data_IF_546963492823
#
_entry.id   IF_546963492823
#
_cell.length_a   1.000
_cell.length_b   1.000
_cell.length_c   1.000
_cell.angle_alpha   90.00
_cell.angle_beta   90.00
_cell.angle_gamma   90.00
#
_symmetry.space_group_name_H-M   'P 1'
#
loop_
_entity.id
_entity.type
_entity.pdbx_description
1 polymer ?
#
# COMPACT_ATOMS: atom_id res chain seq x y z
N UNK A 1 9.02 1.34 13.29
CA UNK A 1 8.27 -0.16 13.33
C UNK A 1 8.01 -0.63 14.49
N UNK A 2 7.97 -0.21 15.68
CA UNK A 2 8.47 -1.36 17.14
C UNK A 2 9.34 -2.13 16.93
N UNK A 3 9.49 -3.15 17.72
CA UNK A 3 10.42 -4.30 17.92
C UNK A 3 9.60 -5.68 17.83
N UNK A 4 10.99 -6.47 16.48
CA UNK A 4 10.06 -7.87 16.18
C UNK A 4 9.42 -8.98 17.18
N UNK A 5 8.27 -9.26 17.66
CA UNK A 5 8.02 -10.27 18.50
C UNK A 5 7.41 -9.19 19.41
N UNK A 6 7.04 -8.05 19.82
CA UNK A 6 6.82 -7.56 20.80
C UNK A 6 5.12 -7.36 20.40
N UNK A 7 4.43 -7.67 19.35
CA UNK A 7 3.02 -8.14 19.19
C UNK A 7 2.18 -8.71 19.97
N UNK A 8 1.10 -8.53 20.50
CA UNK A 8 0.40 -9.52 21.76
C UNK A 8 0.08 -10.48 20.50
N UNK A 9 0.59 -11.78 21.88
CA UNK A 9 0.13 -13.20 21.10
C UNK A 9 -1.67 -13.57 21.07
N UNK A 10 -1.90 -12.74 21.28
CA UNK A 10 -3.76 -13.11 21.26
C UNK A 10 -4.82 -12.43 20.17
N UNK A 11 -4.12 -12.21 19.29
CA UNK A 11 -4.30 -11.60 18.34
C UNK A 11 -4.55 -12.95 16.91
N UNK A 12 -5.51 -12.35 16.02
CA UNK A 12 -5.99 -12.99 15.14
C UNK A 12 -5.39 -12.42 13.86
N UNK A 13 -4.44 -13.65 13.49
CA UNK A 13 -3.87 -13.32 11.89
C UNK A 13 -4.90 -13.50 10.37
N UNK A 14 -5.38 -12.60 9.35
CA UNK A 14 -5.55 -13.39 8.36
C UNK A 14 -5.14 -12.27 7.01
N UNK A 15 -5.11 -13.26 6.04
CA UNK A 15 -3.81 -12.58 4.91
C UNK A 15 -5.14 -11.85 3.92
N UNK A 16 -7.04 -12.42 4.48
CA UNK A 16 -8.02 -11.59 3.76
C UNK A 16 -8.47 -10.62 4.46
N UNK A 17 -8.43 -8.98 4.20
CA UNK A 17 -8.22 -7.76 4.37
C UNK A 17 -10.06 -7.78 4.67
N UNK A 18 -11.03 -8.26 4.38
CA UNK A 18 -12.10 -8.37 4.85
C UNK A 18 -12.87 -9.14 5.94
N UNK A 19 -12.34 -10.55 6.47
CA UNK A 19 -12.11 -11.12 7.55
C UNK A 19 -11.52 -10.64 8.54
N UNK A 20 -10.24 -9.20 8.81
CA UNK A 20 -10.16 -8.66 9.22
C UNK A 20 -11.04 -7.37 9.49
N UNK A 21 -11.40 -6.91 8.53
CA UNK A 21 -12.79 -5.73 8.60
C UNK A 21 -13.75 -6.16 9.20
N UNK A 22 -14.64 -7.49 9.05
CA UNK A 22 -15.78 -8.24 10.10
C UNK A 22 -14.96 -8.36 11.35
N UNK A 23 -14.13 -8.66 11.63
CA UNK A 23 -12.88 -9.02 12.72
C UNK A 23 -13.20 -8.14 14.04
N UNK A 24 -12.75 -6.47 13.41
CA UNK A 24 -12.76 -5.35 13.98
C UNK A 24 -14.54 -4.78 14.21
N UNK A 25 -15.51 -4.98 13.36
CA UNK A 25 -16.51 -4.28 13.16
C UNK A 25 -16.74 -5.23 14.38
N UNK A 26 -17.26 -6.34 13.98
CA UNK A 26 -17.74 -7.15 15.59
C UNK A 26 -17.01 -6.98 16.60
N UNK A 27 -16.66 -6.54 16.96
CA UNK A 27 -15.67 -7.05 18.00
C UNK A 27 -15.09 -5.35 19.16
N UNK A 28 -16.68 -4.99 19.86
CA UNK A 28 -15.98 -4.35 21.34
C UNK A 28 -14.65 -3.91 21.17
N UNK A 29 -14.29 -3.10 21.18
CA UNK A 29 -12.71 -2.22 21.00
C UNK A 29 -11.55 -3.23 20.19
N UNK A 30 -12.11 -4.01 19.55
CA UNK A 30 -10.94 -4.29 17.96
C UNK A 30 -10.30 -3.64 17.34
N UNK A 31 -9.27 -3.90 17.28
CA UNK A 31 -7.92 -2.89 16.14
C UNK A 31 -7.33 -4.15 15.42
N UNK A 32 -6.85 -3.42 14.64
CA UNK A 32 -6.53 -4.20 13.73
C UNK A 32 -5.76 -3.17 12.27
N UNK A 33 -4.77 -3.49 11.40
CA UNK A 33 -4.20 -2.78 9.74
C UNK A 33 -4.54 -3.86 9.20
N UNK A 34 -5.11 -2.94 8.09
CA UNK A 34 -5.11 -3.89 6.92
C UNK A 34 -5.18 -2.60 5.92
N UNK A 35 -5.69 -3.20 4.31
CA UNK A 35 -5.29 -2.34 3.42
C UNK A 35 -6.33 -0.89 3.28
N UNK A 36 -5.84 0.37 2.79
CA UNK A 36 -6.71 1.60 3.25
C UNK A 36 -8.00 1.64 2.68
N UNK A 37 -7.92 0.89 1.21
CA UNK A 37 -9.41 0.52 0.30
C UNK A 37 -10.33 0.10 1.36
N UNK A 38 -10.08 -0.60 2.12
CA UNK A 38 -10.77 -1.96 2.89
C UNK A 38 -11.61 -0.68 3.81
N UNK A 39 -10.89 -0.03 4.95
CA UNK A 39 -11.80 1.02 5.34
C UNK A 39 -12.53 1.75 4.86
N UNK A 40 -11.54 2.49 3.33
CA UNK A 40 -12.74 3.42 2.59
C UNK A 40 -14.25 2.47 2.16
N UNK A 41 -14.09 1.31 1.86
CA UNK A 41 -15.52 0.93 1.54
C UNK A 41 -16.65 0.17 2.87
N UNK A 42 -15.61 0.55 4.06
CA UNK A 42 -16.24 0.10 5.04
C UNK A 42 -16.21 1.02 5.90
N UNK A 43 -16.12 2.37 5.45
CA UNK A 43 -16.26 3.58 6.83
C UNK A 43 -17.37 3.74 7.57
N UNK A 44 -18.31 2.68 7.07
CA UNK A 44 -20.30 3.84 7.81
C UNK A 44 -20.05 2.51 9.13
N UNK A 45 -19.09 1.70 9.27
CA UNK A 45 -19.25 0.74 10.52
C UNK A 45 -17.95 0.43 11.03
N UNK A 46 -16.46 1.22 10.19
CA UNK A 46 -15.10 1.06 10.92
C UNK A 46 -14.89 2.74 11.28
N UNK A 47 -13.65 2.86 12.13
CA UNK A 47 -13.30 4.26 12.52
C UNK A 47 -12.12 4.11 12.19
N UNK A 48 -11.25 4.78 11.27
CA UNK A 48 -9.92 5.08 11.03
C UNK A 48 -9.67 5.75 12.29
N UNK A 49 -7.79 5.36 12.52
CA UNK A 49 -7.43 5.74 13.57
C UNK A 49 -6.06 6.71 13.46
N UNK A 50 -5.99 7.74 13.70
CA UNK A 50 -4.51 9.51 13.33
C UNK A 50 -3.65 8.76 14.34
N UNK A 51 -2.41 8.27 13.30
CA UNK A 51 -1.13 7.90 13.83
C UNK A 51 -0.10 9.58 14.63
N UNK A 52 0.39 9.75 15.22
CA UNK A 52 1.30 10.27 15.85
C UNK A 52 2.87 9.86 15.89
N UNK A 53 3.64 9.82 14.42
CA UNK A 53 5.09 9.74 14.64
C UNK A 53 6.12 10.48 15.16
N UNK A 54 5.25 10.93 16.22
CA UNK A 54 6.37 12.42 16.90
C UNK A 54 6.43 13.94 16.09
N UNK A 55 5.31 13.95 15.11
CA UNK A 55 4.95 15.53 14.45
C UNK A 55 3.33 15.83 14.86
N UNK A 56 2.97 14.84 15.58
CA UNK A 56 1.02 14.69 15.61
C UNK A 56 0.54 14.11 15.22
N UNK A 57 -0.85 13.71 15.38
CA UNK A 57 -1.57 13.12 14.72
C UNK A 57 -2.06 13.44 13.20
N UNK A 58 -1.59 12.30 12.37
CA UNK A 58 -1.98 12.82 11.18
C UNK A 58 -2.92 11.69 10.46
N UNK A 59 -4.47 11.93 9.85
CA UNK A 59 -5.25 10.57 9.56
C UNK A 59 -4.76 9.94 8.19
N UNK A 60 -5.27 9.17 8.09
CA UNK A 60 -4.58 8.34 6.90
C UNK A 60 -5.79 9.02 5.76
N UNK A 61 -5.45 8.96 4.63
CA UNK A 61 -6.14 9.26 2.97
C UNK A 61 -4.98 9.21 2.19
N UNK A 62 -5.46 9.15 0.69
CA UNK A 62 -4.75 8.78 -0.51
C UNK A 62 -3.26 9.90 -0.09
N UNK A 63 -3.48 10.86 -0.05
CA UNK A 63 -2.83 12.27 0.02
C UNK A 63 -2.03 12.04 1.31
N UNK A 64 -2.07 11.88 2.40
CA UNK A 64 -1.17 11.50 3.15
C UNK A 64 -0.44 10.26 3.36
N UNK A 65 -1.12 9.29 2.35
CA UNK A 65 -0.12 8.17 1.94
C UNK A 65 1.08 8.41 1.41
N UNK A 66 0.45 9.35 -0.03
CA UNK A 66 0.97 9.59 -1.17
C UNK A 66 2.83 10.39 -0.97
N UNK A 67 2.27 11.29 -0.17
CA UNK A 67 2.84 12.81 0.52
C UNK A 67 4.13 11.77 1.67
N UNK A 68 3.91 10.51 2.21
CA UNK A 68 4.35 10.51 3.32
C UNK A 68 4.07 10.59 4.32
N UNK A 69 3.29 11.33 4.72
CA UNK A 69 3.16 12.29 6.54
C UNK A 69 1.95 11.36 7.16
N UNK A 70 1.69 9.95 6.53
CA UNK A 70 0.45 8.85 7.12
C UNK A 70 1.96 7.64 7.74
N UNK A 71 2.86 8.64 8.52
CA UNK A 71 3.48 7.49 9.20
C UNK A 71 3.90 6.33 10.13
N UNK A 72 4.08 5.30 10.33
CA UNK A 72 4.91 4.52 9.45
C UNK A 72 4.02 3.31 8.60
N UNK A 73 2.90 4.18 9.10
CA UNK A 73 1.81 2.59 8.45
C UNK A 73 1.40 3.06 6.70
N UNK A 74 2.29 3.72 5.94
CA UNK A 74 2.30 4.19 4.43
C UNK A 74 3.32 3.60 4.01
N UNK A 75 3.32 2.66 2.80
CA UNK A 75 4.38 2.65 1.79
C UNK A 75 4.44 1.99 0.69
N UNK A 76 5.43 2.94 -0.42
CA UNK A 76 5.15 2.47 -1.24
C UNK A 76 6.06 1.48 -1.41
N UNK A 77 5.25 0.71 -2.83
CA UNK A 77 5.29 -0.75 -3.46
C UNK A 77 6.28 -0.19 -4.62
N UNK A 78 7.18 -1.50 -4.95
CA UNK A 78 8.06 -1.83 -5.66
C UNK A 78 8.27 -2.72 -6.46
N UNK A 79 8.85 -2.66 -7.88
CA UNK A 79 9.02 -4.06 -8.71
C UNK A 79 10.42 -3.92 -8.66
N UNK A 80 11.08 -5.20 -8.38
CA UNK A 80 12.50 -5.36 -8.57
C UNK A 80 12.59 -6.23 -10.51
N UNK A 81 12.69 -5.67 -11.82
CA UNK A 81 13.19 -6.03 -12.50
C UNK A 81 14.57 -5.55 -13.05
N UNK A 82 15.54 -7.21 -12.89
CA UNK A 82 17.00 -7.30 -13.10
C UNK A 82 17.28 -6.21 -14.54
N UNK A 83 17.79 -5.31 -14.67
CA UNK A 83 18.89 -5.11 -15.51
C UNK A 83 18.76 -5.60 -17.01
N UNK A 84 19.59 -6.32 -16.56
CA UNK A 84 20.04 -7.45 -17.75
C UNK A 84 19.06 -8.32 -18.01
N UNK A 85 17.88 -8.70 -17.41
CA UNK A 85 16.53 -9.60 -17.63
C UNK A 85 15.71 -8.42 -18.66
N UNK A 86 15.79 -7.26 -18.09
CA UNK A 86 15.02 -6.46 -19.08
C UNK A 86 15.65 -6.09 -20.80
N UNK A 87 16.88 -6.09 -20.45
CA UNK A 87 17.23 -5.78 -21.45
C UNK A 87 18.00 -7.27 -22.47
N UNK A 88 17.87 -8.25 -22.26
CA UNK A 88 17.75 -9.15 -22.99
C UNK A 88 16.58 -10.37 -23.03
N UNK A 89 15.60 -9.97 -22.38
CA UNK A 89 14.78 -10.78 -22.21
C UNK A 89 13.30 -10.42 -22.79
N UNK A 90 12.75 -10.00 -24.33
CA UNK A 90 11.97 -9.15 -24.62
C UNK A 90 10.53 -9.71 -23.70
N UNK A 91 10.42 -10.79 -23.33
CA UNK A 91 9.20 -11.00 -22.65
C UNK A 91 9.25 -10.34 -21.04
N UNK A 92 10.44 -10.12 -20.33
CA UNK A 92 10.57 -9.40 -19.79
C UNK A 92 10.42 -7.91 -19.80
N UNK A 93 10.97 -7.27 -20.58
CA UNK A 93 10.80 -5.97 -21.15
C UNK A 93 9.22 -5.58 -21.12
N UNK A 94 8.59 -6.72 -21.95
CA UNK A 94 7.25 -6.63 -22.12
C UNK A 94 6.21 -6.34 -21.19
N UNK A 95 6.65 -7.21 -20.21
CA UNK A 95 6.19 -7.63 -19.05
C UNK A 95 5.77 -5.64 -18.18
N UNK A 96 7.21 -5.81 -18.63
CA UNK A 96 7.40 -4.11 -17.44
C UNK A 96 7.46 -3.54 -17.92
N UNK A 97 7.17 -3.04 -19.20
CA UNK A 97 6.49 -2.34 -20.04
C UNK A 97 5.30 -2.22 -19.79
N UNK A 98 4.34 -3.28 -19.79
CA UNK A 98 2.81 -3.18 -19.63
C UNK A 98 2.23 -2.83 -18.43
N UNK A 99 3.28 -3.61 -17.25
CA UNK A 99 2.52 -3.51 -15.52
C UNK A 99 3.00 -1.85 -15.61
N UNK A 100 3.67 -0.77 -16.10
CA UNK A 100 4.23 0.31 -15.81
C UNK A 100 2.90 1.37 -16.64
N UNK A 101 2.87 1.06 -17.74
CA UNK A 101 1.56 1.81 -18.73
C UNK A 101 0.21 1.39 -18.27
N UNK A 102 -0.18 -0.08 -17.51
CA UNK A 102 -1.15 0.00 -16.74
C UNK A 102 -1.45 0.57 -15.31
N UNK A 103 -0.78 0.77 -14.41
CA UNK A 103 -0.53 0.70 -13.12
C UNK A 103 -1.69 1.36 -12.69
N UNK A 104 -2.84 2.62 -13.05
CA UNK A 104 -4.07 3.09 -12.68
C UNK A 104 -5.07 2.18 -12.69
N UNK A 105 -4.94 1.31 -13.34
CA UNK A 105 -6.07 0.09 -13.66
C UNK A 105 -5.08 -0.70 -12.73
N UNK A 106 -4.27 -1.20 -12.84
CA UNK A 106 -3.79 -2.29 -12.31
C UNK A 106 -3.84 -2.11 -10.64
N UNK A 107 -3.51 -0.86 -10.20
CA UNK A 107 -3.82 -0.29 -8.75
C UNK A 107 -5.33 -0.36 -8.47
N UNK A 108 -6.10 0.50 -9.01
CA UNK A 108 -7.64 0.26 -9.16
C UNK A 108 -8.11 -0.92 -8.44
N UNK A 109 -8.08 -1.98 -9.66
CA UNK A 109 -8.28 -3.33 -9.16
C UNK A 109 -7.73 -4.32 -7.72
N UNK A 110 -6.55 -4.00 -7.83
CA UNK A 110 -5.76 -4.73 -6.39
C UNK A 110 -5.74 -3.64 -4.86
N UNK A 111 -6.93 -2.42 -5.52
CA UNK A 111 -7.33 -1.70 -4.13
C UNK A 111 -6.12 -1.08 -3.80
N UNK A 112 -5.23 -0.89 -4.43
CA UNK A 112 -3.92 0.04 -3.64
C UNK A 112 -4.22 1.55 -4.13
N UNK A 113 -3.41 2.21 -3.11
CA UNK A 113 -4.00 3.61 -3.94
C UNK A 113 -2.92 4.46 -4.92
N UNK A 114 -3.55 4.76 -6.07
CA UNK A 114 -2.88 4.86 -7.27
C UNK A 114 -1.70 5.72 -7.18
N UNK A 115 -0.27 5.68 -7.92
CA UNK A 115 0.69 7.02 -7.61
C UNK A 115 -0.10 8.24 -8.07
N UNK A 116 0.53 9.38 -7.64
CA UNK A 116 -0.08 10.44 -8.20
C UNK A 116 0.93 10.98 -9.41
N UNK A 117 0.81 13.00 -9.79
CA UNK A 117 1.60 12.36 -11.16
C UNK A 117 3.45 12.34 -11.06
N UNK A 118 3.77 13.48 -9.97
CA UNK A 118 4.91 13.09 -9.39
C UNK A 118 5.56 11.60 -9.72
N UNK A 119 4.98 10.70 -8.63
CA UNK A 119 5.53 9.70 -8.40
C UNK A 119 5.23 8.92 -10.09
N UNK A 120 4.41 8.90 -10.82
CA UNK A 120 4.20 8.45 -12.29
C UNK A 120 5.26 8.58 -13.18
N UNK A 121 5.74 9.86 -12.88
CA UNK A 121 6.56 10.42 -14.06
C UNK A 121 8.13 10.09 -13.29
N UNK A 122 8.14 9.79 -11.78
CA UNK A 122 9.45 9.08 -11.51
C UNK A 122 9.33 7.70 -11.62
N UNK A 123 8.43 6.87 -11.96
CA UNK A 123 7.85 5.76 -12.34
C UNK A 123 8.82 5.50 -13.72
N UNK A 124 8.38 6.61 -14.60
CA UNK A 124 8.60 6.31 -16.54
C UNK A 124 10.08 6.88 -16.36
N UNK A 125 10.71 7.22 -15.79
CA UNK A 125 11.71 7.58 -15.50
C UNK A 125 13.47 6.81 -15.19
N UNK A 126 12.25 5.91 -14.32
CA UNK A 126 13.07 4.93 -13.51
C UNK A 126 13.56 3.66 -14.46
N UNK A 127 12.33 3.74 -15.22
CA UNK A 127 11.84 2.80 -16.48
C UNK A 127 12.73 3.17 -18.00
N UNK A 128 12.68 4.49 -17.96
CA UNK A 128 13.68 4.68 -19.17
C UNK A 128 15.46 4.30 -18.20
N UNK A 129 15.77 4.40 -17.75
CA UNK A 129 16.83 3.86 -17.23
C UNK A 129 17.09 2.12 -17.00
N UNK A 130 16.29 1.57 -17.56
CA UNK A 130 16.45 0.45 -17.57
C UNK A 130 17.47 -0.14 -19.07
N UNK A 131 18.55 -0.68 -18.67
CA UNK A 131 19.58 -1.00 -19.63
C UNK A 131 19.88 -2.46 -19.97
#
# INVERSE_FOLDING_TARGET
NGEEGASRDDYEASEDDNVLVDGVANTEGGMGYFGFTFYEQNSDKLKALQIDSGSGCVEPSAETAQNGEYSPLSRPLFIYPANKSYAEKPQVAGFVDFYIANLPAITEAALYIPLNEEQSQETESALSGLQ
#
